data_IF_898175608610
#
_entry.id   IF_898175608610
#
_cell.length_a   1.000
_cell.length_b   1.000
_cell.length_c   1.000
_cell.angle_alpha   90.00
_cell.angle_beta   90.00
_cell.angle_gamma   90.00
#
_symmetry.space_group_name_H-M   'P 1'
#
loop_
_entity.id
_entity.type
_entity.pdbx_description
1 polymer ?
#
# COMPACT_ATOMS: atom_id res chain seq x y z
N UNK A 1 0.32 2.04 -20.69
CA UNK A 1 0.45 3.28 -21.40
C UNK A 1 1.35 3.80 -21.79
N UNK A 2 1.57 3.77 -22.73
CA UNK A 2 2.81 5.07 -23.40
C UNK A 2 2.24 6.24 -22.38
N UNK A 3 3.34 6.53 -21.61
CA UNK A 3 3.10 8.24 -20.36
C UNK A 3 3.83 9.09 -21.65
N UNK A 4 3.85 8.97 -22.94
CA UNK A 4 4.55 10.07 -23.41
C UNK A 4 6.14 10.67 -23.28
N UNK A 5 6.57 9.75 -22.68
CA UNK A 5 8.26 10.44 -21.91
C UNK A 5 9.45 8.87 -22.66
N UNK A 6 10.27 9.69 -23.01
CA UNK A 6 11.46 9.42 -23.40
C UNK A 6 11.72 8.40 -22.46
N UNK A 7 11.91 7.43 -22.46
CA UNK A 7 12.70 5.84 -21.90
C UNK A 7 13.75 5.84 -22.12
N UNK A 8 14.89 6.04 -20.80
CA UNK A 8 16.77 6.27 -21.03
C UNK A 8 16.72 4.91 -20.03
N UNK A 9 17.50 3.55 -21.08
CA UNK A 9 17.79 2.29 -20.16
C UNK A 9 18.70 2.46 -19.07
N UNK A 10 19.48 3.62 -18.86
CA UNK A 10 20.81 3.96 -18.35
C UNK A 10 20.28 4.86 -17.01
N UNK A 11 19.69 5.92 -17.55
CA UNK A 11 19.22 7.03 -17.02
C UNK A 11 17.66 6.93 -16.13
N UNK A 12 16.85 6.21 -16.66
CA UNK A 12 15.72 5.47 -16.39
C UNK A 12 14.68 6.95 -16.94
N UNK A 13 13.67 7.27 -16.19
CA UNK A 13 12.52 8.04 -16.37
C UNK A 13 12.69 8.93 -15.86
N UNK A 14 12.77 10.17 -16.09
CA UNK A 14 13.11 12.24 -15.72
C UNK A 14 11.96 11.73 -14.26
N UNK A 15 12.84 12.53 -13.53
CA UNK A 15 12.30 12.39 -11.96
C UNK A 15 10.68 13.22 -12.33
N UNK A 16 11.01 14.27 -12.78
CA UNK A 16 9.38 15.12 -13.04
C UNK A 16 8.37 14.90 -13.00
N UNK A 17 8.39 13.34 -14.22
CA UNK A 17 7.61 12.29 -14.06
C UNK A 17 7.29 11.54 -13.59
N UNK A 18 8.30 11.00 -13.25
CA UNK A 18 8.09 9.37 -11.87
C UNK A 18 8.04 8.38 -12.70
N UNK A 19 8.38 7.19 -11.69
CA UNK A 19 8.56 6.15 -12.13
C UNK A 19 7.57 5.14 -11.78
N UNK A 20 6.58 5.63 -12.43
CA UNK A 20 4.93 4.71 -12.28
C UNK A 20 4.59 3.75 -12.97
N UNK A 21 4.73 2.86 -12.60
CA UNK A 21 4.72 1.68 -12.95
C UNK A 21 2.86 0.99 -12.40
N UNK A 22 2.17 0.09 -13.22
CA UNK A 22 1.20 -0.79 -12.35
C UNK A 22 1.29 -2.53 -12.85
N UNK A 23 1.48 -2.52 -11.35
CA UNK A 23 1.78 -4.15 -11.44
C UNK A 23 0.45 -5.17 -10.96
N UNK A 24 -0.48 -4.17 -10.09
CA UNK A 24 -1.58 -4.61 -9.49
C UNK A 24 -2.82 -4.34 -10.19
N UNK A 25 -3.40 -5.32 -10.36
CA UNK A 25 -4.72 -5.28 -11.48
C UNK A 25 -5.85 -3.94 -10.35
N UNK A 26 -6.26 -3.07 -11.11
CA UNK A 26 -7.24 -2.34 -10.23
C UNK A 26 -8.17 -3.33 -10.00
N UNK A 27 -8.99 -2.95 -8.57
CA UNK A 27 -10.12 -3.46 -8.25
C UNK A 27 -11.59 -2.55 -8.05
N UNK A 28 -13.03 -2.99 -8.77
CA UNK A 28 -13.55 -2.33 -8.80
C UNK A 28 -15.36 -2.68 -7.64
N UNK A 29 -14.93 -2.03 -6.73
CA UNK A 29 -16.33 -1.91 -5.39
C UNK A 29 -16.92 -1.05 -5.48
N UNK A 30 -18.19 -1.46 -5.65
CA UNK A 30 -19.44 -0.27 -5.55
C UNK A 30 -19.37 0.10 -6.98
N UNK A 31 -19.27 1.58 -6.51
CA UNK A 31 -18.98 2.95 -7.87
C UNK A 31 -17.37 3.28 -7.86
N UNK A 32 -16.63 2.76 -7.39
CA UNK A 32 -15.12 2.69 -7.10
C UNK A 32 -14.52 1.89 -7.70
N UNK A 33 -13.61 2.63 -8.44
CA UNK A 33 -12.51 1.98 -8.71
C UNK A 33 -10.83 2.09 -8.01
N UNK A 34 -10.44 0.98 -7.28
CA UNK A 34 -9.14 1.69 -6.67
C UNK A 34 -8.24 0.91 -7.55
N UNK A 35 -6.83 1.53 -7.40
CA UNK A 35 -5.79 1.34 -8.11
C UNK A 35 -4.45 1.00 -7.24
N UNK A 36 -3.89 0.39 -6.86
CA UNK A 36 -2.32 0.13 -6.25
C UNK A 36 -1.66 0.83 -7.71
N UNK A 37 -0.50 1.18 -6.86
CA UNK A 37 0.29 1.95 -7.54
C UNK A 37 1.39 1.03 -7.02
N UNK A 38 2.85 0.82 -8.10
CA UNK A 38 3.97 0.50 -8.00
C UNK A 38 5.17 1.27 -9.03
N UNK A 39 6.12 1.13 -8.12
CA UNK A 39 7.31 2.51 -9.01
C UNK A 39 8.42 0.95 -9.00
N UNK A 40 9.09 1.36 -9.93
CA UNK A 40 10.54 0.35 -9.84
C UNK A 40 11.68 0.70 -8.72
N UNK A 41 11.67 -0.04 -7.99
CA UNK A 41 12.62 0.19 -6.61
C UNK A 41 13.31 -0.95 -6.58
N UNK A 42 14.17 -1.23 -5.23
CA UNK A 42 15.18 -2.03 -5.05
C UNK A 42 16.29 -2.40 -5.87
N UNK A 43 16.70 -2.12 -7.06
CA UNK A 43 17.44 -2.67 -8.14
C UNK A 43 18.34 -1.57 -8.24
N UNK A 44 17.70 0.15 -8.38
CA UNK A 44 18.46 1.19 -9.14
C UNK A 44 18.80 1.91 -7.74
N UNK A 45 19.70 1.22 -6.59
CA UNK A 45 20.10 1.51 -5.36
C UNK A 45 20.95 3.19 -5.20
N UNK A 46 21.06 3.58 -6.70
CA UNK A 46 22.15 4.65 -6.88
C UNK A 46 21.23 6.08 -7.11
N UNK A 47 19.92 5.62 -7.00
CA UNK A 47 18.82 6.93 -7.15
C UNK A 47 17.74 6.46 -5.71
N UNK A 48 18.09 7.64 -4.70
CA UNK A 48 17.14 8.55 -3.92
C UNK A 48 15.96 8.66 -4.43
N UNK A 49 15.35 7.84 -4.82
CA UNK A 49 13.79 8.88 -5.49
C UNK A 49 12.43 8.47 -4.69
N UNK A 50 12.17 9.98 -4.65
CA UNK A 50 10.58 9.76 -3.78
C UNK A 50 9.73 9.54 -5.03
N UNK A 51 9.18 8.13 -4.96
CA UNK A 51 8.35 7.82 -5.92
C UNK A 51 6.98 7.42 -5.48
N UNK A 52 5.81 8.09 -5.42
CA UNK A 52 5.23 8.34 -4.60
C UNK A 52 4.04 6.95 -4.94
N UNK A 53 4.06 5.92 -3.77
CA UNK A 53 3.09 4.76 -4.02
C UNK A 53 1.51 4.61 -3.94
N UNK A 54 1.29 6.12 -3.64
CA UNK A 54 -0.57 6.36 -2.91
C UNK A 54 -1.43 5.48 -4.02
N UNK A 55 -2.02 5.20 -3.21
CA UNK A 55 -3.73 4.52 -4.17
C UNK A 55 -4.29 5.09 -3.93
N UNK A 56 -5.04 5.19 -5.64
CA UNK A 56 -5.61 6.27 -5.97
C UNK A 56 -7.30 5.52 -6.35
N UNK A 57 -8.44 6.41 -6.22
CA UNK A 57 -9.61 5.91 -6.73
C UNK A 57 -10.29 6.92 -7.68
N UNK A 58 -11.20 6.00 -8.15
CA UNK A 58 -11.71 6.94 -9.10
C UNK A 58 -13.68 6.34 -9.45
N UNK A 59 -14.36 7.36 -9.85
CA UNK A 59 -15.32 7.40 -9.77
C UNK A 59 -15.81 6.22 -11.16
N UNK A 60 -16.26 4.89 -11.10
CA UNK A 60 -16.57 3.85 -12.32
C UNK A 60 -17.26 4.59 -13.34
N UNK A 61 -17.88 5.56 -13.64
CA UNK A 61 -18.92 6.09 -14.32
C UNK A 61 -17.93 6.74 -15.51
N UNK A 62 -17.60 7.77 -14.29
CA UNK A 62 -17.34 8.89 -15.25
C UNK A 62 -15.24 9.31 -15.26
N UNK A 63 -14.81 8.26 -14.56
CA UNK A 63 -13.07 8.25 -14.44
C UNK A 63 -13.35 9.63 -13.72
N UNK A 64 -13.87 10.09 -12.91
CA UNK A 64 -13.01 11.24 -12.32
C UNK A 64 -12.25 10.78 -10.38
N UNK A 65 -11.26 11.28 -10.38
CA UNK A 65 -10.94 11.32 -9.23
C UNK A 65 -11.50 11.12 -7.95
N UNK A 66 -11.94 10.69 -7.07
CA UNK A 66 -12.47 10.18 -5.88
C UNK A 66 -11.78 11.16 -4.72
N UNK A 67 -10.54 9.78 -4.46
CA UNK A 67 -9.44 10.47 -3.45
C UNK A 67 -8.29 9.67 -3.85
N UNK A 68 -7.39 10.20 -2.63
CA UNK A 68 -5.90 9.80 -3.29
C UNK A 68 -5.41 9.27 -1.51
N UNK A 69 -5.30 8.64 -1.20
CA UNK A 69 -4.38 8.02 -0.04
C UNK A 69 -2.99 7.62 -0.31
N UNK A 70 -2.21 8.38 0.57
CA UNK A 70 -0.66 8.69 0.71
C UNK A 70 -0.47 7.66 1.90
N UNK A 71 0.59 7.13 0.85
CA UNK A 71 0.77 5.72 1.39
C UNK A 71 2.15 5.80 2.58
N UNK A 72 2.70 6.94 2.12
CA UNK A 72 4.29 7.52 3.04
C UNK A 72 3.31 8.96 3.30
N UNK A 73 2.80 9.20 4.11
CA UNK A 73 2.28 9.71 5.59
C UNK A 73 2.96 11.29 5.28
N UNK A 74 2.01 12.36 4.82
CA UNK A 74 2.76 13.93 4.64
C UNK A 74 2.91 14.73 5.77
N UNK A 75 3.41 15.71 5.78
CA UNK A 75 3.66 16.55 6.96
C UNK A 75 1.84 16.40 7.77
N UNK A 76 1.50 16.64 8.82
CA UNK A 76 0.47 15.96 9.60
C UNK A 76 -1.03 15.06 9.53
N UNK A 77 -0.36 14.44 8.62
CA UNK A 77 -1.33 12.93 8.24
C UNK A 77 -0.36 12.15 9.37
N UNK A 78 -1.42 11.01 9.99
CA UNK A 78 -1.28 10.14 10.81
C UNK A 78 0.23 8.71 10.69
N UNK A 79 0.74 8.79 11.28
CA UNK A 79 2.25 8.09 11.00
C UNK A 79 3.36 8.79 10.27
N UNK A 80 2.91 10.18 9.71
CA UNK A 80 4.27 10.99 9.96
C UNK A 80 5.26 10.67 10.76
N UNK A 81 5.10 11.22 11.90
CA UNK A 81 6.28 11.02 12.73
C UNK A 81 6.99 9.53 12.73
N UNK A 82 6.97 8.41 11.96
CA UNK A 82 7.53 7.25 11.98
C UNK A 82 8.33 7.52 10.76
N UNK A 83 8.95 8.16 10.23
CA UNK A 83 9.87 8.76 8.85
C UNK A 83 10.26 9.79 9.75
N UNK A 84 11.57 9.61 10.28
CA UNK A 84 12.67 10.37 11.44
C UNK A 84 13.39 11.27 10.14
N UNK A 85 13.74 12.09 10.27
CA UNK A 85 14.87 12.83 9.36
C UNK A 85 14.22 13.39 8.36
N UNK A 86 12.94 13.70 8.20
CA UNK A 86 12.18 13.98 6.86
C UNK A 86 12.35 13.09 6.07
N UNK A 87 13.13 11.26 6.35
CA UNK A 87 13.34 10.64 5.09
C UNK A 87 11.68 10.68 4.16
N UNK A 88 10.37 10.99 4.74
CA UNK A 88 9.28 10.77 3.76
C UNK A 88 9.65 11.58 2.11
N UNK A 89 10.50 12.68 2.13
CA UNK A 89 10.53 13.66 1.75
C UNK A 89 11.44 13.04 -0.15
N UNK A 90 12.41 11.91 0.20
CA UNK A 90 12.82 11.96 -0.38
C UNK A 90 13.51 9.77 -0.71
N UNK A 91 12.56 9.36 0.47
CA UNK A 91 12.26 8.16 0.01
C UNK A 91 11.01 7.66 -0.53
N UNK A 92 10.74 6.68 -1.02
CA UNK A 92 9.64 6.28 -1.58
C UNK A 92 8.98 5.09 -1.88
N UNK A 93 8.47 4.43 -2.34
CA UNK A 93 7.82 3.43 -3.22
C UNK A 93 6.83 2.41 -1.62
N UNK A 94 6.34 2.75 -0.96
CA UNK A 94 5.75 1.83 -0.09
C UNK A 94 4.13 1.81 -0.88
N UNK A 95 4.07 1.43 -1.83
CA UNK A 95 3.36 0.76 -2.99
C UNK A 95 1.95 0.08 -2.67
N UNK A 96 1.55 -0.47 -2.96
CA UNK A 96 0.63 -1.84 -3.31
C UNK A 96 0.62 -2.56 -4.74
N UNK A 97 1.73 -3.70 -5.07
CA UNK A 97 2.06 -4.40 -6.40
C UNK A 97 0.80 -5.33 -6.09
N UNK A 98 0.89 -5.95 -4.50
CA UNK A 98 -0.42 -7.73 -4.87
C UNK A 98 -1.54 -7.17 -5.29
N UNK A 99 -2.41 -7.93 -5.68
CA UNK A 99 -3.68 -7.69 -5.90
C UNK A 99 -4.16 -7.19 -4.55
N UNK A 100 -5.65 -6.14 -4.75
CA UNK A 100 -6.68 -5.66 -3.75
C UNK A 100 -7.19 -6.76 -3.72
N UNK A 101 -8.27 -6.60 -2.11
CA UNK A 101 -9.53 -7.25 -1.41
C UNK A 101 -10.25 -6.41 -1.25
N UNK A 102 -11.64 -6.57 -1.23
CA UNK A 102 -12.29 -5.35 -0.89
C UNK A 102 -13.81 -6.09 0.03
N UNK A 103 -14.71 -5.63 0.29
CA UNK A 103 -15.85 -6.22 0.91
C UNK A 103 -17.05 -4.96 0.71
N UNK A 104 -17.60 -5.42 -0.60
CA UNK A 104 -19.02 -4.16 -0.59
C UNK A 104 -19.77 -4.26 0.30
N UNK A 105 -20.16 -4.85 0.79
CA UNK A 105 -21.84 -5.00 1.99
C UNK A 105 -21.15 -3.86 2.79
N UNK A 106 -19.29 -3.75 3.47
CA UNK A 106 -18.62 -2.64 4.13
C UNK A 106 -18.12 -1.40 3.77
N UNK A 107 -18.21 -1.37 2.65
CA UNK A 107 -18.12 -0.15 1.90
C UNK A 107 -16.12 -0.58 2.02
N UNK A 108 -15.27 -1.54 1.94
CA UNK A 108 -13.39 -1.50 2.74
C UNK A 108 -13.23 -1.97 1.37
N UNK A 109 -11.98 -1.48 1.06
CA UNK A 109 -10.89 -2.19 0.48
C UNK A 109 -9.62 -2.60 1.41
N UNK A 110 -9.37 -3.04 0.78
CA UNK A 110 -8.13 -3.79 1.51
C UNK A 110 -6.27 -3.83 1.24
N UNK A 111 -5.13 -3.05 1.19
CA UNK A 111 -4.25 -2.62 0.46
C UNK A 111 -3.19 -3.60 1.39
N UNK A 112 -2.84 -4.31 0.49
CA UNK A 112 -1.46 -4.93 0.76
C UNK A 112 -0.10 -4.08 0.69
N UNK A 113 0.58 -3.68 1.36
CA UNK A 113 1.65 -2.50 0.88
C UNK A 113 3.01 -3.21 1.16
N UNK A 114 4.05 -2.76 0.21
CA UNK A 114 5.61 -3.69 0.38
C UNK A 114 6.36 -2.46 1.30
N UNK A 115 7.38 -2.83 1.01
CA UNK A 115 8.58 -2.24 1.85
C UNK A 115 8.86 -1.02 1.66
N UNK A 116 9.22 0.03 1.85
CA UNK A 116 9.45 1.47 1.87
C UNK A 116 11.30 1.00 0.66
N UNK A 117 11.58 2.31 -0.44
CA UNK A 117 12.74 1.79 -0.67
C UNK A 117 13.77 2.69 0.51
N UNK A 118 15.23 2.34 0.24
CA UNK A 118 15.64 1.36 -0.59
C UNK A 118 15.69 -0.31 -0.02
N UNK A 119 15.98 -1.49 -0.27
CA UNK A 119 15.01 -2.39 0.03
C UNK A 119 16.56 -2.93 0.37
N UNK A 120 16.53 -3.57 1.76
CA UNK A 120 17.79 -4.12 2.04
C UNK A 120 18.85 -2.81 3.22
N UNK A 121 18.38 -2.23 3.01
CA UNK A 121 18.94 -0.85 4.00
C UNK A 121 18.19 0.15 4.58
N UNK A 122 18.28 0.04 5.75
CA UNK A 122 16.87 1.24 6.45
C UNK A 122 17.87 2.65 6.87
N UNK A 123 19.16 3.10 6.49
CA UNK A 123 19.80 4.12 7.22
C UNK A 123 19.47 5.42 6.83
N UNK A 124 19.13 5.11 5.52
CA UNK A 124 18.15 6.17 4.62
C UNK A 124 16.63 7.15 5.27
N UNK A 125 16.15 6.05 5.75
CA UNK A 125 14.99 6.46 6.29
C UNK A 125 14.51 5.59 7.87
N UNK A 126 14.91 6.13 8.81
CA UNK A 126 14.79 6.14 9.97
C UNK A 126 13.49 6.12 10.48
N UNK A 127 13.06 5.64 12.04
CA UNK A 127 12.13 5.07 12.56
C UNK A 127 11.43 3.90 11.37
N UNK A 128 9.79 3.63 12.11
CA UNK A 128 9.09 2.57 12.05
C UNK A 128 8.64 2.44 10.33
N UNK A 129 8.48 3.71 9.59
CA UNK A 129 8.03 3.58 7.96
C UNK A 129 6.34 3.24 8.01
N UNK A 130 5.42 3.69 8.93
CA UNK A 130 4.33 3.60 8.37
C UNK A 130 4.02 4.12 6.88
N UNK A 131 3.10 3.75 6.38
CA UNK A 131 2.76 2.38 6.38
C UNK A 131 3.59 1.37 5.53
N UNK A 132 4.98 1.15 5.44
CA UNK A 132 5.55 0.25 4.67
C UNK A 132 5.38 -1.51 5.49
N UNK A 133 4.81 -2.33 4.85
CA UNK A 133 4.66 -4.02 5.10
C UNK A 133 3.77 -3.87 6.12
N UNK A 134 2.52 -3.20 5.39
CA UNK A 134 1.63 -3.38 6.03
C UNK A 134 0.13 -3.75 5.77
N UNK A 135 -1.10 -4.01 5.96
CA UNK A 135 -2.65 -4.15 5.82
C UNK A 135 -3.24 -2.98 5.64
N UNK A 136 -3.38 -2.17 5.18
CA UNK A 136 -4.62 -0.82 5.35
C UNK A 136 -6.21 -0.98 5.07
N UNK A 137 -7.01 -1.48 5.66
CA UNK A 137 -8.13 -0.77 5.46
C UNK A 137 -9.25 0.59 4.74
N UNK A 138 -9.03 0.68 4.08
CA UNK A 138 -10.05 1.79 3.51
C UNK A 138 -11.55 2.20 3.58
N UNK A 139 -12.32 3.18 3.80
CA UNK A 139 -13.19 3.37 3.40
C UNK A 139 -13.47 3.55 1.80
N UNK A 140 -14.01 2.87 0.92
CA UNK A 140 -13.77 2.78 -0.96
C UNK A 140 -14.94 4.53 -1.20
N UNK A 141 -15.80 4.75 -0.07
CA UNK A 141 -16.28 6.35 -0.88
C UNK A 141 -15.50 7.23 -0.36
N UNK A 142 -14.49 7.26 0.63
CA UNK A 142 -13.92 8.44 0.74
C UNK A 142 -12.16 8.20 1.57
N UNK A 143 -11.70 7.49 1.15
CA UNK A 143 -10.36 6.78 1.29
C UNK A 143 -9.67 7.21 2.73
N UNK A 144 -10.87 7.43 3.45
CA UNK A 144 -10.55 7.49 4.83
C UNK A 144 -10.06 5.67 5.82
N UNK A 145 -8.68 6.05 6.16
CA UNK A 145 -8.29 4.87 6.87
C UNK A 145 -9.51 4.18 8.28
N UNK A 146 -9.76 3.35 7.96
CA UNK A 146 -10.56 2.38 8.70
C UNK A 146 -9.76 1.80 10.12
N UNK A 147 -8.47 0.79 9.71
CA UNK A 147 -7.62 0.94 10.51
C UNK A 147 -6.64 0.39 9.53
N UNK A 148 -5.27 -0.17 10.40
CA UNK A 148 -4.13 -0.65 9.56
C UNK A 148 -3.71 -1.77 10.65
N UNK A 149 -2.55 -2.83 9.85
CA UNK A 149 -1.78 -3.26 10.79
C UNK A 149 -0.34 -3.34 10.07
N UNK A 150 0.57 -2.97 10.63
CA UNK A 150 1.60 -2.83 9.87
C UNK A 150 2.80 -4.31 10.42
N UNK A 151 2.61 -5.19 9.37
CA UNK A 151 3.58 -6.65 9.64
C UNK A 151 5.02 -6.56 10.25
N UNK A 152 5.53 -5.78 9.97
CA UNK A 152 7.14 -5.43 9.91
C UNK A 152 7.45 -4.06 9.92
N UNK A 153 7.54 -3.15 11.40
CA UNK A 153 8.33 -2.26 11.41
C UNK A 153 9.45 -1.63 10.95
N UNK A 154 10.32 -0.79 10.25
CA UNK A 154 11.49 -0.29 9.82
C UNK A 154 11.91 -1.41 9.07
N UNK A 155 10.89 -1.92 7.61
CA UNK A 155 11.21 -3.22 6.65
C UNK A 155 12.42 -2.92 6.50
N UNK A 156 13.39 -4.32 6.17
CA UNK A 156 15.22 -3.86 5.32
C UNK A 156 14.91 -5.30 4.45
N UNK A 157 13.79 -5.99 4.42
CA UNK A 157 14.39 -7.68 4.38
C UNK A 157 13.24 -7.88 2.77
N UNK A 158 12.41 -7.35 2.86
CA UNK A 158 11.82 -6.76 1.27
C UNK A 158 10.60 -8.17 1.40
N UNK A 159 10.21 -7.96 2.87
CA UNK A 159 8.98 -8.48 2.99
C UNK A 159 7.68 -8.12 2.75
N UNK A 160 7.24 -7.81 1.69
CA UNK A 160 6.52 -7.42 0.96
C UNK A 160 4.99 -7.64 1.07
N UNK A 161 3.92 -7.91 1.11
CA UNK A 161 2.98 -8.79 1.12
C UNK A 161 2.21 -9.04 -0.37
N UNK A 162 2.34 -10.23 -0.33
CA UNK A 162 2.86 -10.38 -1.93
C UNK A 162 1.27 -11.50 -2.55
N UNK A 163 0.00 -11.14 -1.67
CA UNK A 163 -1.34 -12.00 -2.17
C UNK A 163 -2.47 -10.84 -1.70
N UNK A 164 -3.09 -10.76 -2.10
CA UNK A 164 -4.69 -10.29 -1.97
C UNK A 164 -4.57 -10.80 -1.06
N UNK A 165 -5.51 -10.40 0.49
CA UNK A 165 -6.04 -10.63 1.23
C UNK A 165 -7.30 -11.59 0.86
N UNK A 166 -7.66 -12.71 2.02
CA UNK A 166 -8.72 -13.23 1.15
C UNK A 166 -9.63 -13.25 2.83
N UNK A 167 -11.10 -12.52 1.82
CA UNK A 167 -11.87 -12.69 3.36
C UNK A 167 -12.61 -13.87 3.26
N UNK A 168 -13.12 -13.92 4.51
CA UNK A 168 -13.32 -15.44 5.01
C UNK A 168 -14.40 -15.15 6.34
N UNK A 169 -15.36 -16.27 6.99
CA UNK A 169 -15.99 -16.13 8.46
C UNK A 169 -15.30 -17.01 8.92
N UNK A 170 -14.79 -16.99 10.58
CA UNK A 170 -14.22 -17.89 10.75
C UNK A 170 -14.80 -18.09 12.14
N UNK A 171 -15.54 -19.44 12.28
CA UNK A 171 -16.31 -19.90 13.66
C UNK A 171 -15.41 -19.71 14.61
N UNK A 172 -15.45 -19.02 15.80
CA UNK A 172 -13.93 -18.66 16.68
C UNK A 172 -15.04 -19.54 18.67
N UNK A 173 -14.72 -20.12 19.19
CA UNK A 173 -15.01 -20.67 20.28
C UNK A 173 -15.26 -18.99 21.36
N UNK A 174 -16.72 -19.41 21.42
CA UNK A 174 -17.34 -18.24 22.48
C UNK A 174 -18.16 -16.75 21.60
N UNK A 175 -17.36 -16.42 20.35
CA UNK A 175 -17.71 -15.68 19.71
C UNK A 175 -18.85 -15.38 18.42
N UNK A 176 -19.03 -17.02 17.80
CA UNK A 176 -19.26 -17.76 17.14
C UNK A 176 -18.86 -16.94 15.76
N UNK A 177 -19.66 -17.05 14.48
CA UNK A 177 -19.24 -16.36 13.33
C UNK A 177 -18.43 -14.84 13.54
N UNK A 178 -17.12 -14.62 12.95
CA UNK A 178 -16.35 -13.34 12.70
C UNK A 178 -15.83 -13.70 11.52
N UNK A 179 -16.78 -12.09 10.61
CA UNK A 179 -16.09 -11.53 9.45
C UNK A 179 -14.80 -11.18 9.47
N UNK A 180 -13.94 -12.15 9.14
CA UNK A 180 -11.82 -12.01 8.80
C UNK A 180 -11.94 -12.05 7.74
N UNK A 181 -10.85 -11.41 7.74
CA UNK A 181 -9.90 -11.23 6.60
C UNK A 181 -8.10 -11.58 7.09
N UNK A 182 -7.88 -12.43 6.16
CA UNK A 182 -6.24 -13.43 5.98
C UNK A 182 -5.29 -12.91 5.65
N UNK A 183 -3.76 -12.52 5.78
CA UNK A 183 -3.01 -11.56 5.05
C UNK A 183 -1.93 -13.06 4.96
N UNK A 184 -1.59 -13.43 3.98
CA UNK A 184 -0.38 -14.41 3.79
C UNK A 184 1.08 -13.40 3.58
N UNK A 185 1.99 -13.55 4.16
CA UNK A 185 3.10 -12.82 4.17
C UNK A 185 4.45 -13.53 3.50
N UNK A 186 5.80 -12.89 2.99
CA UNK A 186 6.66 -13.49 2.99
C UNK A 186 7.49 -13.57 4.48
N UNK A 187 7.21 -13.62 5.45
CA UNK A 187 7.85 -13.78 6.76
C UNK A 187 6.75 -15.53 7.19
N UNK A 188 6.42 -16.10 5.70
CA UNK A 188 5.69 -17.72 6.23
C UNK A 188 4.78 -17.64 7.13
N UNK A 189 3.79 -16.55 7.47
CA UNK A 189 3.30 -16.44 8.17
C UNK A 189 1.50 -16.05 7.69
N UNK A 190 0.47 -16.15 8.69
CA UNK A 190 -0.96 -15.84 8.14
C UNK A 190 -1.26 -14.94 9.42
N UNK A 191 -1.50 -13.57 8.98
CA UNK A 191 -2.11 -12.85 9.78
C UNK A 191 -3.50 -12.91 10.06
N UNK A 192 -4.60 -12.57 10.60
CA UNK A 192 -6.24 -13.39 11.07
C UNK A 192 -6.56 -11.66 11.54
N UNK A 193 -7.36 -10.72 11.27
CA UNK A 193 -7.93 -9.94 11.84
C UNK A 193 -9.15 -10.59 11.81
N UNK A 194 -10.46 -9.34 12.52
CA UNK A 194 -11.63 -9.03 12.31
C UNK A 194 -11.14 -8.09 10.91
N UNK A 195 -12.43 -8.29 9.69
CA UNK A 195 -11.93 -7.67 9.03
C UNK A 195 -12.31 -6.16 8.96
N UNK A 196 -14.04 -6.01 9.89
CA UNK A 196 -14.31 -4.53 10.09
C UNK A 196 -13.33 -3.77 10.91
N UNK A 197 -12.65 -4.10 11.89
CA UNK A 197 -12.35 -3.61 13.09
C UNK A 197 -10.60 -3.22 13.02
N UNK A 198 -10.23 -4.28 12.72
CA UNK A 198 -8.88 -4.92 12.10
C UNK A 198 -8.32 -5.27 13.92
N UNK A 199 -8.85 -6.14 14.99
CA UNK A 199 -8.65 -6.82 15.78
C UNK A 199 -8.33 -8.10 15.62
N UNK A 200 -6.57 -8.65 15.97
CA UNK A 200 -6.43 -9.70 15.61
C UNK A 200 -7.25 -10.71 16.23
#
# INVERSE_FOLDING_TARGET
ADLGHPYDPYEGIPLETGYITTSSPPIVVNDTIVVGNSAEQGYLQARVENVPGDILAYDKTTGALKWKFNVIPQPGEYGHETWENDAWEWTGDVSSWAPLSADPENNLVYIPTNSATIDYYGGFRPGDNLYGAALIALDTRTGERKWHFQMVKHEIWNFDNPTAPVLLDLDMPGRGKVPAIAQITKQAWVYAFDRITGEP
#
